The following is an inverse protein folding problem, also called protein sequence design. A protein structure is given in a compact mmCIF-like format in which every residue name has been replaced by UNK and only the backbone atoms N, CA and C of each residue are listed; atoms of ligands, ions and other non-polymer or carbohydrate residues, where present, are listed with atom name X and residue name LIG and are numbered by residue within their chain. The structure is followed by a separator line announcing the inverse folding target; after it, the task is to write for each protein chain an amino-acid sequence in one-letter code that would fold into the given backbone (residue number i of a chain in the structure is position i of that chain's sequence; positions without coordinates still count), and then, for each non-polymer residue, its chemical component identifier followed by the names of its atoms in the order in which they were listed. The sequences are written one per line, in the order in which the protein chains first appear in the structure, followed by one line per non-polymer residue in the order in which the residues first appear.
data_IF_452816404989
#
_entry.id   IF_452816404989
#
_cell.length_a   1.000
_cell.length_b   1.000
_cell.length_c   1.000
_cell.angle_alpha   90.00
_cell.angle_beta   90.00
_cell.angle_gamma   90.00
#
_symmetry.space_group_name_H-M   'P 1'
#
loop_
_entity.id
_entity.type
_entity.pdbx_description
1 polymer ?
#
# COMPACT_ATOMS: atom_id res chain seq x y z
N UNK A 1 -28.01 12.70 -23.49
CA UNK A 1 -27.79 13.02 -21.80
C UNK A 1 -27.40 11.54 -21.29
N UNK A 2 -26.30 11.75 -21.11
CA UNK A 2 -25.92 10.12 -19.83
C UNK A 2 -24.32 10.37 -19.73
N UNK A 3 -24.01 11.31 -19.27
CA UNK A 3 -22.33 11.47 -18.67
C UNK A 3 -22.68 11.80 -16.85
N UNK A 4 -22.72 11.09 -16.12
CA UNK A 4 -22.60 11.88 -15.08
C UNK A 4 -22.25 10.17 -13.96
N UNK A 5 -21.84 8.74 -14.30
CA UNK A 5 -21.88 7.97 -12.88
C UNK A 5 -20.49 7.55 -12.78
N UNK A 6 -19.16 8.16 -13.19
CA UNK A 6 -18.10 7.50 -13.05
C UNK A 6 -17.75 8.62 -11.51
N UNK A 7 -18.01 9.52 -11.47
CA UNK A 7 -17.29 10.60 -10.65
C UNK A 7 -18.26 10.50 -9.04
N UNK A 8 -18.68 9.77 -8.90
CA UNK A 8 -19.60 9.26 -7.61
C UNK A 8 -19.17 8.41 -6.43
N UNK A 9 -18.49 7.12 -7.88
CA UNK A 9 -17.78 6.26 -6.92
C UNK A 9 -16.99 6.54 -6.26
N UNK A 10 -16.15 7.37 -7.16
CA UNK A 10 -14.61 7.32 -6.71
C UNK A 10 -14.49 8.71 -5.22
N UNK A 11 -15.91 9.10 -5.06
CA UNK A 11 -15.89 10.41 -3.71
C UNK A 11 -16.03 9.50 -2.47
N UNK A 12 -16.78 8.14 -2.68
CA UNK A 12 -17.54 7.52 -1.47
C UNK A 12 -16.03 6.77 -1.17
N UNK A 13 -15.12 6.29 -1.63
CA UNK A 13 -13.90 5.32 -1.63
C UNK A 13 -13.01 6.04 -0.40
N UNK A 14 -13.38 7.50 -0.31
CA UNK A 14 -11.73 8.06 0.50
C UNK A 14 -11.98 7.12 2.21
N UNK A 15 -11.96 6.70 2.24
CA UNK A 15 -11.92 6.06 3.82
C UNK A 15 -10.51 5.04 4.32
N UNK A 16 -10.40 4.17 3.14
CA UNK A 16 -9.25 3.25 3.07
C UNK A 16 -8.52 3.13 1.57
N UNK A 17 -7.51 3.83 1.80
CA UNK A 17 -6.16 3.93 0.83
C UNK A 17 -6.72 2.38 -0.25
N UNK A 18 -7.11 1.13 0.37
CA UNK A 18 -6.90 -0.15 -0.55
C UNK A 18 -7.97 -0.30 -1.15
N UNK A 19 -9.44 0.57 -1.11
CA UNK A 19 -10.42 0.43 -1.82
C UNK A 19 -10.48 1.48 -3.15
N UNK A 20 -9.57 2.52 -3.29
CA UNK A 20 -9.83 3.41 -3.97
C UNK A 20 -8.44 2.95 -5.52
N UNK A 21 -7.21 1.87 -4.66
CA UNK A 21 -6.53 1.45 -5.96
C UNK A 21 -7.23 0.04 -6.50
N UNK A 22 -8.25 -0.59 -5.92
CA UNK A 22 -9.05 -1.78 -6.46
C UNK A 22 -9.75 -1.40 -7.24
N UNK A 23 -11.17 -0.04 -6.96
CA UNK A 23 -12.01 0.44 -7.87
C UNK A 23 -11.30 1.44 -9.12
N UNK A 24 -10.34 1.62 -8.83
CA UNK A 24 -9.52 2.62 -9.78
C UNK A 24 -8.93 1.65 -11.17
N UNK A 25 -8.16 0.84 -10.30
CA UNK A 25 -7.16 -0.69 -11.54
C UNK A 25 -8.92 -1.27 -11.92
N UNK A 26 -10.09 -1.54 -12.16
CA UNK A 26 -10.83 -2.21 -12.20
C UNK A 26 -11.74 -1.58 -12.87
N UNK A 27 -11.61 0.09 -12.74
CA UNK A 27 -12.50 1.02 -13.35
C UNK A 27 -11.71 1.26 -14.86
N UNK A 28 -10.41 1.22 -14.67
CA UNK A 28 -9.08 1.64 -15.53
C UNK A 28 -9.54 0.14 -16.52
N UNK A 29 -9.33 -0.98 -15.62
CA UNK A 29 -9.34 -2.00 -17.13
C UNK A 29 -10.41 -2.50 -17.51
N UNK A 30 -11.87 -2.00 -17.03
CA UNK A 30 -13.46 -2.62 -17.73
C UNK A 30 -13.47 -1.36 -18.46
N UNK A 31 -13.33 -0.15 -18.44
CA UNK A 31 -13.44 0.93 -19.18
C UNK A 31 -12.35 0.85 -20.28
N UNK A 32 -11.66 0.98 -20.42
CA UNK A 32 -10.54 0.61 -21.64
C UNK A 32 -10.87 -0.81 -22.51
N UNK A 33 -12.20 -1.42 -22.65
CA UNK A 33 -12.14 -2.75 -23.37
C UNK A 33 -11.33 -2.94 -24.85
N UNK A 34 -11.00 -2.10 -24.83
CA UNK A 34 -10.19 -2.53 -26.03
C UNK A 34 -8.81 -2.80 -25.85
N UNK A 35 -8.71 -4.29 -26.64
CA UNK A 35 -7.67 -5.75 -26.38
C UNK A 35 -6.45 -6.00 -25.51
N UNK A 36 -5.78 -4.40 -26.25
CA UNK A 36 -4.48 -4.16 -25.92
C UNK A 36 -4.09 -2.97 -24.30
N UNK A 37 -4.73 -2.85 -23.74
CA UNK A 37 -4.21 -2.15 -22.53
C UNK A 37 -3.82 -3.41 -21.34
N UNK A 38 -2.22 -2.85 -21.23
CA UNK A 38 -1.47 -3.96 -20.61
C UNK A 38 -1.80 -3.40 -19.21
N UNK A 39 -1.79 -4.25 -17.69
CA UNK A 39 -1.56 -4.03 -16.63
C UNK A 39 -0.62 -2.61 -16.25
N UNK A 40 0.67 -2.65 -16.75
CA UNK A 40 1.84 -1.97 -16.64
C UNK A 40 1.03 -0.68 -16.89
N UNK A 41 0.24 -0.05 -18.15
CA UNK A 41 -0.25 0.84 -19.03
C UNK A 41 -1.33 1.20 -17.78
N UNK A 42 -2.38 0.49 -17.34
CA UNK A 42 -3.40 0.70 -15.95
C UNK A 42 -2.72 1.09 -14.67
N UNK A 43 -1.98 0.24 -14.45
CA UNK A 43 -0.73 0.63 -13.07
C UNK A 43 0.02 2.76 -13.29
N UNK A 44 0.66 2.56 -14.27
CA UNK A 44 1.23 4.00 -14.57
C UNK A 44 -0.16 5.01 -14.68
N UNK A 45 -1.18 5.07 -15.31
CA UNK A 45 -2.27 5.79 -15.31
C UNK A 45 -2.78 5.73 -14.27
N UNK A 46 -2.75 4.99 -13.39
CA UNK A 46 -3.72 4.87 -11.70
C UNK A 46 -2.53 6.11 -10.86
N UNK A 47 -0.74 5.30 -10.92
CA UNK A 47 0.21 6.18 -10.18
C UNK A 47 -0.07 7.85 -10.44
N UNK A 48 -0.56 8.37 -11.59
CA UNK A 48 -1.06 9.66 -11.98
C UNK A 48 -1.91 10.53 -11.45
N UNK A 49 -3.08 9.81 -11.47
CA UNK A 49 -4.04 10.24 -10.39
C UNK A 49 -3.87 10.08 -8.51
N UNK A 50 -3.06 9.42 -8.32
CA UNK A 50 -2.99 8.28 -6.89
C UNK A 50 -1.63 7.89 -6.81
N UNK A 51 -0.82 8.71 -6.46
CA UNK A 51 0.58 8.62 -6.49
C UNK A 51 0.82 7.33 -5.41
N UNK A 52 0.37 7.41 -4.15
CA UNK A 52 0.04 6.73 -3.32
C UNK A 52 -0.30 5.17 -3.24
N UNK A 53 -0.98 4.83 -3.96
CA UNK A 53 -1.62 3.32 -4.49
C UNK A 53 -0.68 2.59 -4.58
N UNK A 54 -1.04 1.21 -3.63
CA UNK A 54 -0.11 0.06 -3.87
C UNK A 54 -1.38 -1.34 -3.34
N UNK A 55 -1.40 -1.77 -4.68
CA UNK A 55 -2.24 -2.63 -4.10
C UNK A 55 -1.80 -4.08 -3.26
N UNK A 56 -2.51 -4.15 -1.98
CA UNK A 56 -2.38 -5.38 -1.19
C UNK A 56 -1.32 -6.77 -2.06
N UNK A 57 -0.80 -7.18 -1.66
CA UNK A 57 0.37 -8.75 -2.16
C UNK A 57 -0.43 -9.93 -3.53
N UNK A 58 -1.65 -9.70 -2.22
CA UNK A 58 -2.88 -11.30 -2.85
C UNK A 58 -3.23 -10.45 -4.18
N UNK A 59 -3.78 -9.23 -4.08
CA UNK A 59 -4.46 -8.32 -6.08
C UNK A 59 -3.18 -8.23 -6.53
N UNK A 60 -2.34 -7.56 -6.03
CA UNK A 60 -1.13 -7.89 -6.99
C UNK A 60 -0.79 -9.11 -7.84
N UNK A 61 -0.82 -10.03 -7.36
CA UNK A 61 -0.60 -11.25 -7.67
C UNK A 61 -1.86 -11.79 -9.01
N UNK A 62 -2.84 -11.31 -8.34
CA UNK A 62 -4.24 -11.80 -9.03
C UNK A 62 -4.38 -10.67 -10.78
N UNK A 63 -3.98 -9.76 -10.67
CA UNK A 63 -3.95 -8.83 -11.65
C UNK A 63 -2.74 -9.27 -12.60
N UNK A 64 -1.41 -9.62 -11.91
CA UNK A 64 -0.27 -10.30 -13.09
C UNK A 64 -0.59 -11.17 -13.64
N UNK A 65 -1.59 -12.57 -12.94
CA UNK A 65 -1.95 -13.54 -13.29
C UNK A 65 -3.06 -13.21 -14.90
N UNK A 66 -3.98 -12.42 -14.95
CA UNK A 66 -5.15 -12.10 -15.70
C UNK A 66 -4.64 -11.21 -16.35
N UNK A 67 -2.89 -10.32 -15.94
CA UNK A 67 -2.44 -9.58 -17.73
C UNK A 67 -1.56 -10.81 -18.31
N UNK A 68 -1.25 -11.69 -17.46
CA UNK A 68 -0.38 -13.14 -18.38
C UNK A 68 -1.97 -13.56 -19.93
N UNK A 69 -2.98 -13.87 -18.82
CA UNK A 69 -3.71 -14.36 -19.53
C UNK A 69 -4.61 -14.01 -20.35
N UNK A 70 -4.46 -12.44 -20.28
CA UNK A 70 -5.13 -11.75 -21.52
C UNK A 70 -3.76 -11.66 -22.65
N UNK A 71 -2.94 -11.23 -21.96
CA UNK A 71 -1.68 -10.38 -23.32
C UNK A 71 -0.78 -11.79 -23.95
N UNK A 72 -0.78 -12.77 -23.01
CA UNK A 72 0.10 -14.10 -23.32
C UNK A 72 1.40 -13.68 -22.72
N UNK A 73 1.68 -12.74 -21.82
CA UNK A 73 2.95 -11.93 -21.12
C UNK A 73 2.29 -11.83 -19.98
N UNK A 74 3.55 -11.34 -18.82
CA UNK A 74 3.34 -10.04 -18.54
C UNK A 74 3.96 -8.77 -18.10
N UNK A 75 3.41 -7.71 -18.37
CA UNK A 75 3.78 -6.54 -18.74
C UNK A 75 4.46 -5.82 -17.37
N UNK A 76 3.97 -5.95 -16.18
CA UNK A 76 4.38 -5.77 -14.93
C UNK A 76 5.43 -6.64 -14.15
N UNK A 77 6.44 -6.86 -13.81
CA UNK A 77 6.41 -7.75 -12.38
C UNK A 77 6.46 -6.89 -11.36
N UNK A 78 5.55 -8.07 -10.14
CA UNK A 78 5.43 -7.43 -8.87
C UNK A 78 6.28 -7.77 -7.81
N UNK A 79 7.16 -6.70 -7.13
CA UNK A 79 7.99 -7.13 -6.81
C UNK A 79 7.53 -7.08 -5.06
N UNK A 80 7.23 -8.01 -4.60
CA UNK A 80 7.13 -7.68 -2.70
C UNK A 80 8.10 -7.19 -1.74
N UNK A 81 8.16 -6.39 -1.85
CA UNK A 81 9.20 -5.65 -0.86
C UNK A 81 8.32 -6.04 0.92
N UNK A 82 8.94 -7.29 1.32
CA UNK A 82 8.20 -8.07 2.71
C UNK A 82 8.84 -7.13 3.83
N UNK A 83 8.03 -6.50 4.86
CA UNK A 83 8.51 -5.31 5.64
C UNK A 83 9.77 -6.36 6.34
N UNK A 84 10.87 -5.44 6.62
CA UNK A 84 11.98 -6.15 7.15
C UNK A 84 11.80 -5.90 8.92
N UNK A 85 11.58 -7.13 9.38
CA UNK A 85 11.25 -6.85 11.31
C UNK A 85 12.54 -5.95 11.60
N UNK A 86 12.38 -5.14 12.50
CA UNK A 86 12.77 -4.65 13.30
C UNK A 86 13.26 -4.93 14.31
N UNK A 87 15.27 -4.18 14.69
CA UNK A 87 15.76 -5.20 15.79
C UNK A 87 15.83 -3.76 16.41
N UNK A 88 15.50 -3.97 17.98
CA UNK A 88 16.15 -2.17 18.87
C UNK A 88 17.30 -2.76 19.37
N UNK A 89 17.51 -1.32 18.96
CA UNK A 89 19.07 -0.74 18.69
C UNK A 89 19.79 -1.17 19.99
N UNK A 90 19.32 -1.01 21.46
CA UNK A 90 19.80 -1.34 22.65
C UNK A 90 20.10 -2.66 22.80
N UNK A 91 19.32 -3.67 22.25
CA UNK A 91 19.22 -5.02 23.13
C UNK A 91 19.30 -5.79 21.74
N UNK A 92 19.34 -5.56 20.53
CA UNK A 92 18.91 -6.30 19.39
C UNK A 92 18.35 -7.42 18.98
N UNK A 93 17.32 -7.14 20.10
CA UNK A 93 15.78 -8.37 19.87
C UNK A 93 15.26 -7.85 18.70
N UNK A 94 14.33 -8.84 17.91
CA UNK A 94 13.11 -8.69 17.42
C UNK A 94 12.21 -7.90 17.74
N UNK A 95 11.61 -7.13 17.26
CA UNK A 95 10.69 -6.09 17.88
C UNK A 95 9.45 -5.84 16.95
N UNK A 96 9.04 -6.85 15.81
CA UNK A 96 7.83 -6.51 15.51
C UNK A 96 8.48 -5.60 14.04
N UNK A 97 7.07 -5.51 13.01
CA UNK A 97 7.36 -4.45 12.16
C UNK A 97 7.07 -2.70 12.51
N UNK A 98 5.93 -2.63 13.58
CA UNK A 98 5.38 -1.71 13.65
C UNK A 98 6.13 -0.67 15.10
N UNK A 99 5.94 0.83 14.86
CA UNK A 99 6.48 1.71 16.40
C UNK A 99 5.62 0.88 17.25
N UNK A 100 4.51 0.92 17.41
CA UNK A 100 3.63 0.24 18.24
C UNK A 100 4.80 -1.07 19.22
N UNK A 101 4.76 -1.68 18.63
CA UNK A 101 5.76 -3.05 18.99
C UNK A 101 6.66 -2.39 19.33
N UNK A 102 7.64 -1.61 18.18
CA UNK A 102 9.00 -1.14 19.52
C UNK A 102 8.54 -0.13 20.72
N UNK A 103 7.64 0.80 20.71
CA UNK A 103 7.37 1.09 22.40
C UNK A 103 7.16 0.53 23.19
N UNK A 104 6.20 -1.09 22.67
CA UNK A 104 5.91 -1.87 24.03
C UNK A 104 7.20 -2.82 24.48
N UNK A 105 7.80 -2.89 23.42
CA UNK A 105 9.12 -3.47 23.39
C UNK A 105 9.76 -2.63 24.66
N UNK A 106 10.07 -1.22 24.12
CA UNK A 106 11.12 0.04 25.02
C UNK A 106 10.09 -0.16 26.36
N UNK A 107 8.94 -0.56 26.76
CA UNK A 107 8.07 -0.05 27.73
C UNK A 107 8.07 -1.25 29.09
N UNK A 108 8.23 -2.57 28.44
CA UNK A 108 8.23 -3.97 29.43
C UNK A 108 10.00 -4.18 29.01
N UNK A 109 10.67 -3.83 28.09
CA UNK A 109 11.90 -4.49 28.46
C UNK A 109 13.03 -3.69 28.94
N UNK A 110 12.90 -2.04 29.01
CA UNK A 110 13.62 -0.71 29.09
C UNK A 110 12.66 0.26 30.18
N UNK A 111 12.34 -0.33 31.08
CA UNK A 111 11.42 0.29 32.26
C UNK A 111 12.18 1.58 32.26
N UNK A 112 13.63 1.86 32.26
CA UNK A 112 14.40 2.71 32.99
C UNK A 112 14.75 3.98 31.76
N UNK A 113 14.90 3.37 30.55
CA UNK A 113 14.68 4.72 29.27
C UNK A 113 13.47 4.90 28.75
N UNK A 114 12.01 4.24 29.39
CA UNK A 114 11.29 4.45 29.00
C UNK A 114 10.17 5.97 29.51
N UNK A 115 10.77 5.85 30.52
CA UNK A 115 10.97 7.65 31.31
C UNK A 115 11.65 8.27 30.51
N UNK A 116 10.79 9.50 30.65
CA UNK A 116 11.26 11.22 30.13
C UNK A 116 12.93 10.86 31.25
N UNK A 117 13.72 11.01 30.63
CA UNK A 117 15.32 11.49 30.69
C UNK A 117 14.78 13.21 31.55
N UNK A 118 14.79 13.89 32.75
CA UNK A 118 14.71 14.85 33.08
C UNK A 118 14.16 15.90 32.10
N UNK A 119 13.11 16.23 31.96
CA UNK A 119 12.74 17.84 31.26
C UNK A 119 13.34 18.73 32.13
N UNK A 120 14.49 18.99 32.15
CA UNK A 120 14.74 20.41 32.38
C UNK A 120 14.46 21.58 31.62
N UNK A 121 13.03 21.89 31.97
CA UNK A 121 12.60 22.98 31.04
C UNK A 121 13.28 24.44 31.19
N UNK A 122 14.15 24.88 29.82
CA UNK A 122 14.55 26.65 29.54
C UNK A 122 13.81 27.37 30.30
N UNK A 123 14.82 27.88 31.58
CA UNK A 123 13.95 28.98 31.88
C UNK A 123 13.96 30.26 31.02
#
# INVERSE_FOLDING_TARGET
MLADQPQFLLNRANKSGVVVVILGLLQNYATKFDRKFTLLEAWNALKRVHPRSQPNHGFAKILVELDQKLHGKVSMEWQQKKPMMKIFPICGKNVGLSSTSLKLHLQKSHKKLSLPSGSVSPT
#
